data_IF_536729253508
#
_entry.id   IF_536729253508
#
_cell.length_a   1.000
_cell.length_b   1.000
_cell.length_c   1.000
_cell.angle_alpha   90.00
_cell.angle_beta   90.00
_cell.angle_gamma   90.00
#
_symmetry.space_group_name_H-M   'P 1'
#
loop_
_entity.id
_entity.type
_entity.pdbx_description
1 polymer ?
#
# COMPACT_ATOMS: atom_id res chain seq x y z
N UNK A 1 9.99 -7.16 -32.38
CA UNK A 1 8.38 -7.51 -32.24
C UNK A 1 8.67 -8.53 -31.08
N UNK A 2 9.35 -8.10 -29.89
CA UNK A 2 9.42 -8.95 -28.82
C UNK A 2 8.38 -9.07 -27.46
N UNK A 3 7.65 -7.27 -27.74
CA UNK A 3 6.96 -6.52 -26.71
C UNK A 3 5.43 -6.73 -26.73
N UNK A 4 4.80 -7.20 -28.00
CA UNK A 4 3.24 -7.12 -27.97
C UNK A 4 2.67 -8.08 -27.80
N UNK A 5 2.92 -9.31 -27.73
CA UNK A 5 2.58 -10.36 -27.67
C UNK A 5 2.13 -10.46 -25.81
N UNK A 6 3.02 -9.82 -25.23
CA UNK A 6 2.75 -9.92 -23.43
C UNK A 6 1.73 -9.21 -22.91
N UNK A 7 2.12 -8.31 -23.83
CA UNK A 7 0.60 -7.41 -23.60
C UNK A 7 -0.83 -7.01 -24.27
N UNK A 8 -0.67 -8.03 -25.08
CA UNK A 8 -2.17 -8.38 -25.41
C UNK A 8 -3.02 -9.74 -24.53
N UNK A 9 -1.39 -10.46 -24.54
CA UNK A 9 -1.99 -11.62 -23.12
C UNK A 9 -2.53 -11.28 -21.79
N UNK A 10 -1.75 -10.28 -21.63
CA UNK A 10 -2.01 -9.57 -19.80
C UNK A 10 -3.15 -8.63 -19.73
N UNK A 11 -3.51 -8.59 -20.89
CA UNK A 11 -4.94 -7.46 -21.57
C UNK A 11 -5.81 -8.81 -21.85
N UNK A 12 -5.89 -9.58 -22.46
CA UNK A 12 -6.71 -11.16 -22.13
C UNK A 12 -7.19 -11.67 -21.14
N UNK A 13 -6.26 -11.62 -20.06
CA UNK A 13 -6.02 -12.25 -18.35
C UNK A 13 -6.64 -11.26 -18.05
N UNK A 14 -6.38 -9.89 -17.60
CA UNK A 14 -7.29 -8.96 -17.35
C UNK A 14 -8.98 -8.78 -17.83
N UNK A 15 -9.30 -9.08 -18.67
CA UNK A 15 -10.47 -9.49 -18.87
C UNK A 15 -11.42 -10.59 -18.75
N UNK A 16 -10.58 -11.52 -18.79
CA UNK A 16 -11.04 -12.77 -17.93
C UNK A 16 -11.30 -13.12 -16.52
N UNK A 17 -9.90 -12.12 -15.58
CA UNK A 17 -9.98 -12.59 -14.46
C UNK A 17 -10.07 -10.97 -13.92
N UNK A 18 -11.13 -10.28 -14.16
CA UNK A 18 -11.36 -8.10 -13.73
C UNK A 18 -10.54 -8.26 -12.10
N UNK A 19 -9.96 -7.40 -11.68
CA UNK A 19 -9.21 -6.93 -10.40
C UNK A 19 -10.21 -5.86 -9.98
N UNK A 20 -10.91 -6.18 -8.58
CA UNK A 20 -11.02 -5.15 -7.75
C UNK A 20 -12.33 -4.99 -8.57
N UNK A 21 -13.78 -6.11 -8.54
CA UNK A 21 -14.73 -5.76 -8.62
C UNK A 21 -15.60 -5.72 -7.23
N UNK A 22 -14.74 -6.67 -6.40
CA UNK A 22 -15.22 -6.79 -4.88
C UNK A 22 -13.97 -6.70 -4.19
N UNK A 23 -14.49 -5.80 -2.68
CA UNK A 23 -13.67 -4.94 -1.94
C UNK A 23 -12.60 -6.27 -1.23
N UNK A 24 -11.70 -6.07 -1.61
CA UNK A 24 -10.83 -6.81 -0.87
C UNK A 24 -10.64 -7.31 0.97
N UNK A 25 -11.61 -6.43 1.21
CA UNK A 25 -11.46 -6.21 2.38
C UNK A 25 -13.25 -6.79 3.54
N UNK A 26 -14.24 -6.32 2.86
CA UNK A 26 -15.41 -6.71 3.06
C UNK A 26 -16.54 -7.35 2.10
N UNK A 27 -15.53 -7.93 1.09
CA UNK A 27 -16.40 -8.71 0.14
C UNK A 27 -17.53 -7.98 -1.25
N UNK A 28 -17.79 -6.64 -0.44
CA UNK A 28 -19.21 -6.13 -1.33
C UNK A 28 -18.30 -5.53 -2.40
N UNK A 29 -19.61 -5.78 -3.56
CA UNK A 29 -19.57 -5.53 -4.68
C UNK A 29 -19.08 -4.03 -4.57
N UNK A 30 -18.17 -3.39 -5.67
CA UNK A 30 -17.41 -2.46 -6.08
C UNK A 30 -18.10 -1.36 -7.05
N UNK A 31 -19.11 -0.62 -6.81
CA UNK A 31 -20.32 0.32 -7.86
C UNK A 31 -19.27 1.23 -8.53
N UNK A 32 -18.70 1.69 -8.11
CA UNK A 32 -17.84 2.87 -8.75
C UNK A 32 -15.99 2.41 -8.48
N UNK A 33 -15.51 2.79 -9.86
CA UNK A 33 -14.02 2.51 -9.91
C UNK A 33 -13.18 2.54 -8.96
N UNK A 34 -12.57 1.89 -8.03
CA UNK A 34 -11.56 2.22 -6.78
C UNK A 34 -9.71 1.23 -7.25
N UNK A 35 -9.32 2.88 -7.39
CA UNK A 35 -7.82 1.82 -8.12
C UNK A 35 -7.22 1.26 -7.10
N UNK A 36 -7.70 0.86 -6.08
CA UNK A 36 -6.98 -0.39 -4.80
C UNK A 36 -7.92 -1.83 -4.54
N UNK A 37 -8.81 -1.42 -5.30
CA UNK A 37 -9.98 -2.71 -5.29
C UNK A 37 -10.11 -2.98 -3.56
N UNK A 38 -10.52 -2.04 -2.50
CA UNK A 38 -11.23 -1.17 -1.90
C UNK A 38 -12.10 -0.63 -1.83
N UNK A 39 -13.74 -0.50 -1.32
CA UNK A 39 -14.40 0.04 -1.33
C UNK A 39 -14.63 1.42 -0.59
N UNK A 40 -15.31 2.91 -0.83
CA UNK A 40 -15.20 3.34 -0.11
C UNK A 40 -15.30 3.75 1.58
N UNK A 41 -16.38 2.65 1.82
CA UNK A 41 -16.50 2.20 3.15
C UNK A 41 -14.91 1.77 3.95
N UNK A 42 -15.06 0.81 3.21
CA UNK A 42 -13.47 0.49 3.55
C UNK A 42 -12.05 0.88 4.14
N UNK A 43 -12.07 2.05 2.83
CA UNK A 43 -10.76 3.16 2.80
C UNK A 43 -11.71 4.15 3.64
N UNK A 44 -12.49 5.00 3.49
CA UNK A 44 -12.50 5.87 4.74
C UNK A 44 -12.36 5.16 6.48
N UNK A 45 -12.07 3.52 6.33
CA UNK A 45 -11.73 3.91 7.91
C UNK A 45 -10.35 3.76 7.88
N UNK A 46 -9.41 4.08 7.15
CA UNK A 46 -7.85 3.97 6.73
C UNK A 46 -7.85 5.03 7.37
N UNK A 47 -6.92 5.34 8.39
CA UNK A 47 -5.98 6.49 9.43
C UNK A 47 -4.48 6.92 8.11
N UNK A 48 -4.73 7.39 7.40
CA UNK A 48 -3.52 8.12 7.21
C UNK A 48 -2.45 8.89 7.86
N UNK A 49 -0.95 8.61 7.18
CA UNK A 49 0.11 9.09 8.19
C UNK A 49 0.23 10.84 7.93
N UNK A 50 0.45 11.06 7.22
CA UNK A 50 0.94 12.30 6.26
C UNK A 50 2.20 12.73 6.93
N UNK A 51 2.62 13.90 7.36
CA UNK A 51 3.12 14.71 7.65
C UNK A 51 3.62 14.35 9.26
N UNK A 52 2.73 13.33 9.83
CA UNK A 52 2.82 12.99 11.38
C UNK A 52 3.35 11.74 11.95
N UNK A 53 5.17 11.58 11.62
CA UNK A 53 5.47 10.12 11.29
C UNK A 53 6.88 10.95 11.82
N UNK A 54 7.37 9.99 12.71
CA UNK A 54 9.06 9.69 13.09
C UNK A 54 9.49 9.67 11.75
N UNK A 55 10.70 10.34 11.71
CA UNK A 55 11.41 10.86 11.51
C UNK A 55 12.82 9.56 10.48
N UNK A 56 12.36 8.94 11.30
CA UNK A 56 13.62 8.17 11.41
C UNK A 56 12.74 6.62 10.93
N UNK A 57 11.39 5.80 11.99
CA UNK A 57 10.80 4.73 11.83
C UNK A 57 9.46 5.00 10.96
N UNK A 58 9.11 5.97 10.75
CA UNK A 58 7.91 6.21 10.01
C UNK A 58 6.54 5.56 11.00
N UNK A 59 6.52 5.79 12.09
CA UNK A 59 6.03 5.44 13.11
C UNK A 59 4.60 6.73 13.45
N UNK A 60 3.24 7.08 13.23
CA UNK A 60 2.69 7.68 13.10
C UNK A 60 2.94 8.20 14.70
N UNK A 61 3.07 9.82 15.11
CA UNK A 61 3.08 10.57 15.95
C UNK A 61 1.77 11.79 15.97
N UNK A 62 1.74 11.98 17.88
CA UNK A 62 0.87 13.01 17.84
C UNK A 62 1.55 14.36 18.31
N UNK A 63 2.74 14.02 18.34
CA UNK A 63 3.72 16.04 18.15
C UNK A 63 5.18 15.57 18.06
N UNK A 64 5.89 16.28 17.80
CA UNK A 64 7.42 15.85 17.57
C UNK A 64 7.79 15.17 16.32
N UNK A 65 9.06 14.77 16.06
CA UNK A 65 9.50 14.22 15.01
C UNK A 65 10.50 13.06 15.28
N UNK A 66 10.41 12.49 16.42
CA UNK A 66 11.29 11.37 17.01
C UNK A 66 10.59 10.45 17.97
N UNK A 67 10.03 9.30 17.65
CA UNK A 67 9.44 8.83 18.66
C UNK A 67 10.37 8.18 19.63
N UNK A 68 9.63 7.60 20.87
CA UNK A 68 10.68 7.23 22.10
C UNK A 68 11.35 5.93 21.49
N UNK A 69 11.27 4.87 20.60
CA UNK A 69 12.17 4.33 20.58
C UNK A 69 13.09 4.21 19.43
N UNK A 70 13.10 5.16 18.75
CA UNK A 70 14.59 6.03 17.83
C UNK A 70 15.41 6.55 18.71
N UNK A 71 14.70 7.03 20.14
CA UNK A 71 15.56 7.93 21.00
C UNK A 71 16.58 6.84 21.36
N UNK A 72 16.16 6.05 21.37
CA UNK A 72 16.80 4.55 22.75
C UNK A 72 17.74 3.94 21.76
N UNK A 73 17.04 3.35 20.14
CA UNK A 73 17.44 2.33 19.91
C UNK A 73 18.21 3.43 18.23
N UNK A 74 19.53 2.45 17.46
CA UNK A 74 19.51 2.80 16.59
C UNK A 74 19.37 1.49 15.83
N UNK A 75 18.53 2.19 14.24
CA UNK A 75 18.18 0.99 13.36
C UNK A 75 19.19 0.94 12.53
N UNK A 76 19.22 -0.05 11.34
CA UNK A 76 20.33 -0.59 10.33
C UNK A 76 19.47 0.04 9.16
N UNK A 77 18.81 1.02 9.20
CA UNK A 77 18.50 1.83 7.79
C UNK A 77 17.98 3.37 8.31
N UNK A 78 18.16 4.49 7.39
CA UNK A 78 17.97 5.46 7.46
C UNK A 78 16.88 6.17 7.45
N UNK A 79 16.05 5.94 7.00
CA UNK A 79 14.77 6.12 7.12
C UNK A 79 13.68 5.22 6.77
N UNK A 80 12.18 4.87 7.46
CA UNK A 80 11.03 4.48 7.26
C UNK A 80 9.94 5.64 6.87
N UNK A 81 9.48 4.50 5.46
CA UNK A 81 7.70 5.68 5.63
C UNK A 81 6.94 5.22 4.98
N UNK A 82 5.56 5.25 6.17
CA UNK A 82 4.53 4.57 6.47
C UNK A 82 3.34 5.16 5.97
N UNK A 83 2.54 5.04 4.92
CA UNK A 83 1.12 5.56 4.46
C UNK A 83 -0.33 5.70 5.37
N UNK A 84 -0.09 4.44 5.74
CA UNK A 84 -0.96 4.46 7.17
C UNK A 84 -0.57 3.87 8.18
N UNK A 85 -1.64 4.00 9.69
CA UNK A 85 -1.50 3.52 10.51
C UNK A 85 -1.81 2.19 10.91
N UNK A 86 -0.75 1.40 11.05
CA UNK A 86 -0.98 -0.35 10.98
C UNK A 86 -2.05 -1.08 12.08
N UNK A 87 -3.08 -1.03 11.76
CA UNK A 87 -4.71 -1.20 12.94
C UNK A 87 -5.57 -1.37 11.60
N UNK A 88 -6.70 -1.81 12.46
CA UNK A 88 -7.61 -2.33 12.02
C UNK A 88 -8.10 -2.98 10.42
N UNK A 89 -8.54 -2.25 9.75
CA UNK A 89 -8.67 -2.75 8.33
C UNK A 89 -7.03 -3.17 7.29
N UNK A 90 -6.39 -1.69 7.98
CA UNK A 90 -5.23 -1.88 7.38
C UNK A 90 -4.38 -3.11 7.66
N UNK A 91 -4.38 -3.64 8.78
CA UNK A 91 -3.76 -4.31 9.68
C UNK A 91 -4.17 -6.20 8.87
N UNK A 92 -5.69 -6.13 8.66
CA UNK A 92 -6.35 -6.86 8.26
C UNK A 92 -6.30 -7.64 6.79
N UNK A 93 -6.08 -6.17 5.95
CA UNK A 93 -5.63 -6.51 4.26
C UNK A 93 -4.05 -6.82 4.67
N UNK A 94 -3.49 -6.57 5.20
CA UNK A 94 -1.88 -6.78 5.10
C UNK A 94 -1.40 -8.07 5.84
N UNK A 95 -2.27 -8.48 6.75
CA UNK A 95 -2.42 -9.69 7.14
C UNK A 95 -3.26 -10.88 6.16
N UNK A 96 -3.58 -10.60 5.37
CA UNK A 96 -4.60 -11.39 4.23
C UNK A 96 -3.64 -11.66 3.22
N UNK A 97 -2.47 -10.70 2.59
CA UNK A 97 -1.21 -10.70 1.94
C UNK A 97 -0.22 -11.72 2.12
N UNK A 98 0.34 -11.25 3.40
CA UNK A 98 1.05 -12.07 4.34
C UNK A 98 0.54 -13.48 4.17
N UNK A 99 -0.04 -13.71 5.03
CA UNK A 99 -0.90 -15.48 5.96
C UNK A 99 -1.83 -16.01 5.28
N UNK A 100 -2.68 -15.02 4.48
CA UNK A 100 -3.90 -15.97 4.00
C UNK A 100 -4.15 -16.36 2.46
N UNK A 101 -2.90 -16.57 1.59
CA UNK A 101 -2.09 -17.14 -0.21
C UNK A 101 -2.76 -15.99 -1.13
N UNK A 102 -2.95 -14.12 -0.59
CA UNK A 102 -3.72 -13.56 -1.06
C UNK A 102 -2.87 -12.98 -1.74
N UNK A 103 -1.69 -13.19 -3.03
CA UNK A 103 -0.87 -12.68 -3.59
C UNK A 103 -1.10 -11.97 -4.31
N UNK A 104 -2.43 -12.22 -5.04
CA UNK A 104 -2.59 -11.04 -6.09
C UNK A 104 -2.79 -9.91 -5.46
N UNK A 105 -2.46 -10.05 -3.66
CA UNK A 105 -2.41 -8.10 -3.42
C UNK A 105 -1.70 -7.30 -3.28
N UNK A 106 -0.50 -8.16 -3.87
CA UNK A 106 0.86 -7.31 -4.25
C UNK A 106 1.04 -6.12 -5.43
N UNK A 107 -0.13 -6.63 -6.34
CA UNK A 107 -0.20 -5.06 -7.57
C UNK A 107 -1.08 -4.12 -6.52
N UNK A 108 -2.07 -4.14 -6.06
CA UNK A 108 -2.49 -2.93 -5.46
C UNK A 108 -1.87 -2.45 -4.39
N UNK A 109 -0.82 -3.43 -3.07
CA UNK A 109 0.05 -2.86 -2.48
C UNK A 109 0.86 -1.97 -3.29
N UNK A 110 1.53 -2.30 -3.97
CA UNK A 110 2.67 -1.84 -4.87
C UNK A 110 2.42 -0.54 -5.47
N UNK A 111 1.24 -0.35 -6.16
CA UNK A 111 0.48 1.30 -6.77
C UNK A 111 0.58 1.94 -5.31
N UNK A 112 -0.17 1.73 -4.04
CA UNK A 112 -0.46 2.12 -3.23
C UNK A 112 0.73 2.72 -2.56
N UNK A 113 2.08 1.89 -2.73
CA UNK A 113 3.39 2.37 -2.25
C UNK A 113 3.72 3.13 -3.27
N UNK A 114 3.61 3.02 -4.60
CA UNK A 114 4.29 3.83 -5.38
C UNK A 114 3.52 5.22 -5.53
N UNK A 115 2.20 5.64 -5.25
CA UNK A 115 1.54 6.60 -5.25
C UNK A 115 1.74 7.35 -3.86
N UNK A 116 2.18 6.71 -2.86
CA UNK A 116 2.85 7.30 -1.64
C UNK A 116 4.25 7.94 -2.15
N UNK A 117 4.96 7.22 -2.17
CA UNK A 117 5.97 7.15 -2.74
C UNK A 117 6.05 8.93 -3.31
N UNK A 118 5.79 8.54 -4.43
CA UNK A 118 5.23 10.00 -5.38
C UNK A 118 4.56 11.28 -4.67
N UNK A 119 3.84 11.45 -3.91
CA UNK A 119 3.34 12.05 -3.11
C UNK A 119 4.13 12.68 -1.79
N UNK A 120 4.38 12.14 -1.42
CA UNK A 120 6.21 12.33 -0.55
C UNK A 120 7.38 12.89 -1.55
N UNK A 121 7.13 12.70 -2.58
CA UNK A 121 8.13 13.66 -3.33
C UNK A 121 9.71 12.63 -3.75
N UNK A 122 9.69 11.52 -3.11
CA UNK A 122 10.84 10.42 -2.68
C UNK A 122 10.61 9.37 -4.20
N UNK A 123 10.23 9.35 -5.11
CA UNK A 123 10.01 8.95 -6.89
C UNK A 123 11.56 8.83 -7.25
N UNK A 124 12.16 10.24 -7.18
CA UNK A 124 13.48 10.16 -7.78
C UNK A 124 14.23 9.34 -6.81
N UNK A 125 14.18 9.46 -5.57
CA UNK A 125 15.43 9.03 -4.91
C UNK A 125 14.97 7.25 -4.55
N UNK A 126 13.86 6.82 -5.50
CA UNK A 126 13.50 5.11 -4.45
C UNK A 126 14.11 4.42 -5.96
N UNK A 127 14.95 3.60 -5.60
CA UNK A 127 15.57 2.48 -6.93
C UNK A 127 14.22 1.56 -7.13
N UNK A 128 13.35 0.93 -6.50
CA UNK A 128 12.79 -0.18 -5.89
C UNK A 128 11.53 0.03 -5.17
N UNK A 129 10.46 -0.60 -5.71
CA UNK A 129 9.30 -0.77 -4.92
C UNK A 129 8.82 -1.91 -4.74
N UNK A 130 8.70 -2.44 -3.39
CA UNK A 130 8.69 -4.08 -3.11
C UNK A 130 7.51 -4.73 -2.21
N UNK A 131 6.30 -5.06 -2.96
CA UNK A 131 4.84 -5.33 -1.69
C UNK A 131 5.35 -6.55 -1.00
#
# INVERSE_FOLDING_TARGET
MKGVLPKVWEGFLDLLYPEGIYCYLCGEKIRTHHTYGICEGCWGEFVFIGDKSCSVCGKYLHSGDLCSDCRSFRHSFDRAYSLCVYDGKVKDWIYSFKYAGRSYLARPFGRMMADGIREAGLDRKTDCIVP
#
